data_IF_378712505055
#
_entry.id   IF_378712505055
#
_cell.length_a   1.000
_cell.length_b   1.000
_cell.length_c   1.000
_cell.angle_alpha   90.00
_cell.angle_beta   90.00
_cell.angle_gamma   90.00
#
_symmetry.space_group_name_H-M   'P 1'
#
loop_
_entity.id
_entity.type
_entity.pdbx_description
1 polymer ?
#
# COMPACT_ATOMS: atom_id res chain seq x y z
N UNK A 1 -0.13 11.58 -1.85
CA UNK A 1 -0.89 11.00 -1.16
C UNK A 1 -2.36 11.59 -1.20
N UNK A 2 -3.30 11.39 -1.72
CA UNK A 2 -4.68 11.92 -1.82
C UNK A 2 -5.74 11.23 -0.40
N UNK A 3 -6.58 11.62 0.47
CA UNK A 3 -7.23 11.47 1.06
C UNK A 3 -9.00 10.95 0.47
N UNK A 4 -9.35 9.90 -0.09
CA UNK A 4 -10.56 9.12 -0.53
C UNK A 4 -11.63 9.73 -0.08
N UNK A 5 -11.68 10.02 1.24
CA UNK A 5 -12.99 9.94 1.84
C UNK A 5 -13.55 11.57 1.76
N UNK A 6 -12.47 12.51 1.64
CA UNK A 6 -13.18 13.50 0.95
C UNK A 6 -13.45 13.76 -0.22
N UNK A 7 -13.96 12.62 -1.37
CA UNK A 7 -15.06 12.75 -2.61
C UNK A 7 -15.59 12.00 -2.34
N UNK A 8 -16.42 12.37 -3.48
CA UNK A 8 -17.92 11.26 -3.42
C UNK A 8 -17.61 9.63 -3.85
N UNK A 9 -18.35 9.23 -3.27
CA UNK A 9 -18.40 7.37 -3.50
C UNK A 9 -18.31 7.32 -4.95
N UNK A 10 -17.63 6.12 -5.62
CA UNK A 10 -17.05 6.11 -6.75
C UNK A 10 -16.58 7.29 -8.13
N UNK A 11 -15.95 7.39 -6.69
CA UNK A 11 -14.86 9.02 -7.97
C UNK A 11 -13.79 8.18 -8.30
N UNK A 12 -13.01 7.49 -7.56
CA UNK A 12 -11.95 6.19 -8.03
C UNK A 12 -12.31 4.81 -8.27
N UNK A 13 -11.82 4.45 -9.73
CA UNK A 13 -12.43 3.44 -10.58
C UNK A 13 -11.04 2.52 -10.72
N UNK A 14 -10.86 1.63 -9.91
CA UNK A 14 -9.17 0.88 -10.18
C UNK A 14 -9.23 0.60 -11.92
N UNK A 15 -8.22 0.98 -12.01
CA UNK A 15 -7.70 0.57 -13.30
C UNK A 15 -8.14 -0.95 -14.47
N UNK A 16 -7.94 -2.15 -13.24
CA UNK A 16 -7.81 -3.61 -13.63
C UNK A 16 -9.59 -3.61 -13.45
N UNK A 17 -10.29 -3.25 -12.73
CA UNK A 17 -11.69 -3.47 -12.59
C UNK A 17 -11.98 -2.91 -14.53
N UNK A 18 -11.82 -1.60 -14.56
CA UNK A 18 -12.37 -0.84 -15.78
C UNK A 18 -11.81 -2.29 -17.08
N UNK A 19 -10.42 -2.71 -16.99
CA UNK A 19 -9.94 -3.38 -18.01
C UNK A 19 -10.76 -4.99 -18.01
N UNK A 20 -11.04 -5.03 -17.09
CA UNK A 20 -11.96 -6.34 -16.72
C UNK A 20 -13.57 -6.51 -17.20
N UNK A 21 -13.94 -5.38 -16.83
CA UNK A 21 -15.50 -4.93 -17.75
C UNK A 21 -15.27 -4.88 -19.09
N UNK A 22 -14.40 -3.62 -19.34
CA UNK A 22 -14.81 -3.67 -21.25
C UNK A 22 -14.11 -5.11 -21.84
N UNK A 23 -13.26 -5.69 -21.65
CA UNK A 23 -12.59 -6.63 -22.05
C UNK A 23 -13.96 -7.85 -21.95
N UNK A 24 -15.27 -7.80 -21.35
CA UNK A 24 -16.52 -8.78 -21.27
C UNK A 24 -17.17 -8.49 -22.03
N UNK A 25 -17.27 -7.00 -22.59
CA UNK A 25 -18.37 -5.98 -23.21
C UNK A 25 -17.95 -6.10 -24.79
N UNK A 26 -16.92 -6.41 -25.10
CA UNK A 26 -16.32 -5.88 -26.83
C UNK A 26 -16.12 -6.77 -27.75
N UNK A 27 -16.49 -6.48 -29.02
CA UNK A 27 -17.07 -7.52 -30.04
C UNK A 27 -15.92 -7.35 -31.20
N UNK A 28 -15.24 -5.99 -30.84
CA UNK A 28 -14.54 -5.68 -32.26
C UNK A 28 -12.96 -6.15 -31.52
N UNK A 29 -12.71 -6.99 -32.79
CA UNK A 29 -11.06 -7.82 -32.80
C UNK A 29 -10.44 -7.35 -32.89
N UNK A 30 -10.11 -6.13 -33.41
CA UNK A 30 -9.14 -5.68 -33.25
C UNK A 30 -8.50 -4.87 -32.19
N UNK A 31 -9.18 -4.06 -31.54
CA UNK A 31 -9.45 -3.96 -30.49
C UNK A 31 -9.18 -4.60 -29.18
N UNK A 32 -10.04 -5.38 -29.26
CA UNK A 32 -9.56 -6.95 -28.39
C UNK A 32 -8.07 -7.06 -28.14
N UNK A 33 -6.92 -7.23 -28.97
CA UNK A 33 -6.16 -7.67 -28.78
C UNK A 33 -5.28 -7.04 -28.11
N UNK A 34 -5.17 -5.39 -27.88
CA UNK A 34 -4.07 -4.64 -27.54
C UNK A 34 -5.02 -4.97 -25.84
N UNK A 35 -6.46 -4.59 -25.39
CA UNK A 35 -6.93 -4.69 -24.61
C UNK A 35 -6.42 -6.16 -24.15
N UNK A 36 -6.61 -7.39 -24.60
CA UNK A 36 -6.29 -8.45 -24.42
C UNK A 36 -4.68 -8.52 -23.62
N UNK A 37 -4.02 -8.09 -24.34
CA UNK A 37 -2.58 -7.62 -23.99
C UNK A 37 -2.01 -7.04 -22.66
N UNK A 38 -2.59 -5.73 -22.46
CA UNK A 38 -2.97 -4.84 -21.32
C UNK A 38 -3.52 -5.52 -20.38
N UNK A 39 -4.38 -6.16 -20.06
CA UNK A 39 -4.99 -7.41 -19.58
C UNK A 39 -3.99 -8.38 -18.65
N UNK A 40 -3.36 -9.36 -19.58
CA UNK A 40 -2.58 -9.77 -19.67
C UNK A 40 -1.53 -9.13 -18.60
N UNK A 41 -1.12 -8.38 -19.25
CA UNK A 41 0.21 -7.43 -18.51
C UNK A 41 -0.49 -7.45 -16.76
N UNK A 42 -1.51 -6.62 -16.66
CA UNK A 42 -1.89 -6.25 -15.59
C UNK A 42 -2.72 -6.89 -14.83
N UNK A 43 -2.84 -8.65 -14.90
CA UNK A 43 -3.40 -9.72 -13.96
C UNK A 43 -1.89 -10.21 -13.96
N UNK A 44 -0.56 -10.53 -14.65
CA UNK A 44 0.34 -11.02 -13.98
C UNK A 44 1.46 -9.44 -12.95
N UNK A 45 2.44 -9.66 -13.26
CA UNK A 45 3.72 -8.89 -13.08
C UNK A 45 3.08 -7.37 -12.70
N UNK A 46 3.06 -6.79 -14.04
CA UNK A 46 2.95 -5.53 -14.65
C UNK A 46 1.32 -5.02 -13.68
N UNK A 47 1.28 -5.02 -12.52
CA UNK A 47 -0.09 -4.32 -12.13
C UNK A 47 0.49 -3.35 -10.89
N UNK A 48 0.20 -2.02 -11.50
CA UNK A 48 0.62 -0.97 -10.88
C UNK A 48 -0.09 -0.36 -9.86
N UNK A 49 -1.25 -1.08 -10.12
CA UNK A 49 -2.31 -0.25 -8.54
C UNK A 49 -2.60 1.00 -8.97
N UNK A 50 -2.64 1.34 -10.48
CA UNK A 50 -3.63 2.89 -11.12
C UNK A 50 -5.17 2.57 -10.84
N UNK A 51 -5.38 3.82 -10.85
CA UNK A 51 -6.55 4.33 -9.87
C UNK A 51 -7.05 5.67 -11.10
N UNK A 52 -8.42 4.84 -11.81
CA UNK A 52 -8.75 6.00 -13.03
C UNK A 52 -9.66 6.90 -12.16
N UNK A 53 -10.07 8.66 -12.60
CA UNK A 53 -11.02 9.65 -12.12
C UNK A 53 -12.07 9.81 -13.17
N UNK A 54 -13.07 10.24 -13.59
CA UNK A 54 -13.69 10.44 -14.35
C UNK A 54 -13.60 12.31 -14.21
N UNK A 55 -13.40 13.30 -15.39
CA UNK A 55 -13.60 14.42 -15.56
C UNK A 55 -12.72 14.78 -15.08
N UNK A 56 -13.06 16.91 -14.66
CA UNK A 56 -11.94 16.94 -13.83
C UNK A 56 -11.98 17.21 -12.20
N UNK A 57 -11.28 16.26 -12.13
CA UNK A 57 -10.56 15.95 -10.21
C UNK A 57 -10.25 17.38 -9.33
N UNK A 58 -11.36 17.87 -9.01
CA UNK A 58 -10.39 19.22 -7.71
C UNK A 58 -9.78 18.55 -6.97
N UNK A 59 -8.32 18.23 -6.54
CA UNK A 59 -7.57 17.88 -5.93
C UNK A 59 -6.91 18.60 -4.61
N UNK A 60 -7.11 20.36 -4.82
CA UNK A 60 -6.68 21.35 -4.00
C UNK A 60 -6.85 21.31 -2.68
N UNK A 61 -6.19 21.68 -1.59
CA UNK A 61 -6.72 20.91 -0.06
C UNK A 61 -6.92 19.27 -0.03
N UNK A 62 -7.07 18.27 -1.12
CA UNK A 62 -7.59 17.06 -0.40
C UNK A 62 -5.92 16.29 -0.68
N UNK A 63 -5.38 16.80 -1.49
CA UNK A 63 -4.06 16.48 -1.20
C UNK A 63 -2.42 16.55 -1.16
N UNK A 64 -1.55 15.90 -1.47
CA UNK A 64 -0.21 16.06 -0.66
C UNK A 64 0.47 15.58 -2.27
N UNK A 65 1.45 16.56 -2.74
CA UNK A 65 2.43 16.50 -3.52
C UNK A 65 4.08 16.71 -3.27
N UNK A 66 4.64 15.87 -3.73
CA UNK A 66 6.31 15.65 -3.69
C UNK A 66 6.71 15.38 -5.52
N UNK A 67 7.41 16.07 -5.27
CA UNK A 67 8.37 15.87 -6.82
C UNK A 67 9.26 14.68 -6.61
N UNK A 68 9.69 13.73 -7.37
CA UNK A 68 10.78 12.72 -7.53
C UNK A 68 12.01 13.41 -7.18
N UNK A 69 12.19 14.76 -8.11
CA UNK A 69 13.59 15.19 -7.38
C UNK A 69 13.59 15.47 -5.91
N UNK A 70 12.57 15.97 -5.33
CA UNK A 70 12.31 16.07 -4.02
C UNK A 70 12.54 14.71 -3.62
N UNK A 71 11.84 13.76 -3.64
CA UNK A 71 11.88 12.57 -3.01
C UNK A 71 13.37 11.86 -3.51
N UNK A 72 14.10 12.06 -4.48
CA UNK A 72 15.42 12.08 -4.25
C UNK A 72 16.58 12.91 -3.87
N UNK A 73 16.70 13.83 -3.95
CA UNK A 73 17.40 14.55 -3.16
C UNK A 73 17.39 14.47 -1.77
N UNK A 74 16.30 13.84 -1.09
CA UNK A 74 16.20 13.76 0.23
C UNK A 74 16.17 12.48 0.77
N UNK A 75 16.68 11.34 0.01
CA UNK A 75 17.58 10.13 0.14
C UNK A 75 16.27 8.91 -0.42
N UNK A 76 15.61 9.07 -1.62
CA UNK A 76 14.96 8.05 -1.85
C UNK A 76 15.66 6.88 -2.14
N UNK A 77 17.19 6.97 -3.17
CA UNK A 77 17.97 5.83 -3.19
C UNK A 77 18.41 5.55 -2.48
N UNK A 78 18.85 5.87 -1.11
CA UNK A 78 19.17 5.60 -0.43
C UNK A 78 18.54 4.52 1.19
N UNK A 79 17.18 4.74 0.47
CA UNK A 79 16.29 3.67 1.42
C UNK A 79 15.51 2.56 0.43
N UNK A 80 15.53 2.92 -1.09
CA UNK A 80 15.43 2.21 -2.57
C UNK A 80 16.68 2.21 -3.67
N UNK A 81 17.88 1.52 -2.92
CA UNK A 81 18.98 1.91 -3.54
C UNK A 81 18.25 0.83 -5.39
N UNK A 82 17.91 -0.01 -5.92
CA UNK A 82 17.31 -0.52 -6.92
C UNK A 82 16.60 0.36 -7.97
N UNK A 83 16.08 1.09 -6.91
CA UNK A 83 16.10 2.87 -8.55
C UNK A 83 16.97 3.63 -9.15
N UNK A 84 17.91 3.34 -8.04
CA UNK A 84 19.01 4.45 -8.96
C UNK A 84 20.00 3.36 -9.71
N UNK A 85 19.66 1.93 -9.48
CA UNK A 85 20.42 1.14 -10.58
C UNK A 85 20.06 0.94 -11.89
N UNK A 86 18.72 1.56 -12.11
CA UNK A 86 17.74 1.34 -13.35
C UNK A 86 17.69 1.85 -14.39
N UNK A 87 18.95 3.07 -14.55
CA UNK A 87 18.57 3.87 -15.13
C UNK A 87 18.17 5.25 -14.90
N UNK A 88 17.72 5.35 -13.52
CA UNK A 88 16.69 6.19 -13.02
C UNK A 88 15.87 7.37 -13.95
N UNK A 89 16.89 8.24 -15.28
CA UNK A 89 16.29 9.11 -15.70
C UNK A 89 15.49 8.55 -17.02
N UNK A 90 15.26 7.07 -17.13
CA UNK A 90 14.57 6.54 -18.69
C UNK A 90 13.20 6.14 -17.90
N UNK A 91 12.81 7.21 -17.91
CA UNK A 91 11.25 7.25 -17.85
C UNK A 91 10.15 5.77 -18.09
N UNK A 92 10.84 5.29 -19.18
CA UNK A 92 10.42 4.18 -20.29
C UNK A 92 10.29 2.89 -19.15
N UNK A 93 11.10 2.79 -18.80
CA UNK A 93 11.75 1.73 -17.85
C UNK A 93 11.00 1.36 -16.26
N UNK A 94 10.61 2.43 -16.13
CA UNK A 94 9.95 2.65 -14.83
C UNK A 94 9.09 1.12 -14.39
N UNK A 95 8.20 0.86 -15.58
CA UNK A 95 7.55 -0.87 -15.17
C UNK A 95 8.60 -1.62 -14.83
N UNK A 96 9.54 -1.77 -15.61
CA UNK A 96 10.43 -2.53 -15.62
C UNK A 96 11.21 -2.55 -14.25
N UNK A 97 11.64 -1.38 -13.67
CA UNK A 97 12.01 -0.95 -12.16
C UNK A 97 11.41 -1.73 -11.27
N UNK A 98 9.98 -1.28 -11.09
CA UNK A 98 9.30 -1.94 -10.19
C UNK A 98 8.66 -3.16 -9.97
N UNK A 99 9.28 -3.56 -10.99
CA UNK A 99 9.42 -5.55 -11.48
C UNK A 99 10.31 -6.07 -10.78
N UNK A 100 11.23 -5.24 -10.94
CA UNK A 100 12.99 -5.49 -10.28
C UNK A 100 12.69 -5.26 -8.81
N UNK A 101 12.20 -4.18 -8.54
CA UNK A 101 11.86 -4.35 -7.11
C UNK A 101 11.23 -5.36 -6.07
N UNK A 102 10.05 -5.65 -6.85
CA UNK A 102 9.04 -6.62 -6.51
C UNK A 102 10.00 -8.07 -6.65
N UNK A 103 10.55 -8.44 -7.27
CA UNK A 103 11.55 -9.84 -7.43
C UNK A 103 12.45 -9.77 -6.27
N UNK A 104 13.10 -8.61 -6.58
CA UNK A 104 13.79 -8.69 -4.78
C UNK A 104 13.46 -8.74 -3.22
N UNK A 105 12.38 -8.88 -3.39
CA UNK A 105 11.39 -9.20 -1.81
C UNK A 105 11.52 -10.72 -1.72
N UNK A 106 12.26 -11.29 -1.83
CA UNK A 106 12.90 -12.36 -1.27
C UNK A 106 13.32 -12.74 0.50
N UNK A 107 14.22 -11.90 1.23
CA UNK A 107 14.68 -12.01 2.16
C UNK A 107 14.04 -10.47 2.90
N UNK A 108 13.94 -10.49 4.19
CA UNK A 108 13.96 -9.47 4.87
C UNK A 108 15.30 -8.67 5.07
N UNK A 109 15.51 -7.44 5.23
CA UNK A 109 16.21 -6.32 5.31
C UNK A 109 16.51 -5.89 6.01
N UNK A 110 17.65 -5.94 7.11
CA UNK A 110 17.52 -4.91 8.15
C UNK A 110 17.36 -3.63 8.44
N UNK A 111 16.45 -3.21 9.39
CA UNK A 111 16.40 -1.84 9.74
C UNK A 111 17.60 -1.00 10.66
N UNK A 112 17.70 -0.28 9.85
CA UNK A 112 18.71 1.13 10.32
C UNK A 112 17.89 2.34 10.99
N UNK A 113 18.21 2.53 12.02
CA UNK A 113 17.77 4.16 12.62
C UNK A 113 17.89 5.17 11.35
N UNK A 114 19.06 5.18 10.64
CA UNK A 114 19.43 6.38 9.67
C UNK A 114 18.07 6.49 8.54
N UNK A 115 17.10 5.13 8.30
CA UNK A 115 16.53 4.53 7.37
C UNK A 115 14.93 5.51 8.02
N UNK A 116 15.02 5.27 8.95
CA UNK A 116 13.59 5.89 9.52
C UNK A 116 14.01 7.30 9.73
N UNK A 117 14.52 7.92 9.63
CA UNK A 117 15.14 9.35 9.80
C UNK A 117 15.02 9.90 8.37
N UNK A 118 15.38 9.29 7.44
CA UNK A 118 15.13 9.31 5.89
C UNK A 118 13.64 9.24 5.47
N UNK A 119 13.22 8.21 5.66
CA UNK A 119 11.87 8.34 5.38
C UNK A 119 10.44 9.33 6.09
N UNK A 120 11.00 9.33 7.04
CA UNK A 120 10.39 10.95 8.00
C UNK A 120 10.33 11.62 7.43
N UNK A 121 12.01 12.22 7.17
CA UNK A 121 12.36 13.48 6.28
C UNK A 121 12.20 13.67 4.83
N UNK A 122 12.26 12.30 4.39
CA UNK A 122 11.45 12.52 2.98
C UNK A 122 9.66 12.92 3.17
N UNK A 123 8.80 12.43 4.17
CA UNK A 123 7.41 12.24 4.34
C UNK A 123 7.21 13.78 4.85
N UNK A 124 8.17 14.67 5.74
CA UNK A 124 7.83 15.81 5.77
C UNK A 124 8.00 16.71 4.70
N UNK A 125 8.34 16.60 3.59
CA UNK A 125 7.91 17.68 2.40
C UNK A 125 6.83 17.21 1.79
N UNK A 126 6.16 16.25 2.65
CA UNK A 126 4.37 16.02 2.52
C UNK A 126 4.11 17.13 3.75
N UNK A 127 3.40 18.82 2.61
CA UNK A 127 2.56 20.01 3.78
C UNK A 127 1.24 19.48 4.41
N UNK A 128 0.93 17.85 4.58
CA UNK A 128 -0.16 17.84 4.79
C UNK A 128 0.08 16.72 6.40
N UNK A 129 0.06 17.09 7.47
CA UNK A 129 0.47 16.38 8.61
C UNK A 129 0.04 14.91 8.80
N UNK A 130 -1.19 14.87 8.26
CA UNK A 130 -1.83 13.64 8.55
C UNK A 130 -1.69 12.48 7.38
N UNK A 131 -0.17 12.74 6.57
CA UNK A 131 0.04 12.28 5.82
C UNK A 131 1.69 11.53 6.05
N UNK A 132 2.64 12.53 6.83
CA UNK A 132 3.66 12.24 7.18
C UNK A 132 4.08 10.42 7.30
N UNK A 133 3.38 10.24 8.90
CA UNK A 133 3.23 9.26 9.30
C UNK A 133 3.17 8.03 8.16
N UNK A 134 2.15 7.85 7.71
CA UNK A 134 2.17 6.71 6.56
C UNK A 134 2.66 6.83 5.64
N UNK A 135 3.12 8.17 5.07
CA UNK A 135 4.19 8.46 3.74
C UNK A 135 5.46 7.72 4.07
N UNK A 136 5.73 8.07 5.38
CA UNK A 136 7.26 7.41 6.03
C UNK A 136 7.26 5.87 5.91
N UNK A 137 6.00 4.98 6.32
CA UNK A 137 6.03 4.19 6.58
C UNK A 137 5.97 3.14 5.07
N UNK A 138 4.51 3.88 3.92
CA UNK A 138 5.00 3.63 2.95
C UNK A 138 6.40 3.42 1.80
N UNK A 139 7.73 4.38 2.39
CA UNK A 139 9.01 4.58 1.96
C UNK A 139 9.84 3.61 2.55
N UNK A 140 8.99 2.75 3.87
CA UNK A 140 10.17 1.88 4.29
C UNK A 140 9.98 0.66 3.78
N UNK A 141 8.42 0.31 3.13
CA UNK A 141 7.66 -0.85 2.30
C UNK A 141 8.06 -0.87 1.21
N UNK A 142 9.01 -0.14 0.48
CA UNK A 142 9.75 -0.10 -0.74
C UNK A 142 10.76 -1.13 -0.59
N UNK A 143 10.90 -1.54 0.48
CA UNK A 143 12.06 -2.80 0.65
C UNK A 143 11.21 -4.31 1.65
N UNK A 144 11.79 -5.05 1.56
CA UNK A 144 11.27 -6.58 2.32
C UNK A 144 11.77 -5.83 3.84
N UNK A 145 10.73 -5.99 5.04
CA UNK A 145 11.33 -5.51 6.60
C UNK A 145 10.64 -6.47 7.18
N UNK A 146 11.61 -6.84 8.46
CA UNK A 146 10.71 -7.15 9.57
C UNK A 146 10.30 -6.58 10.29
N UNK A 147 8.79 -6.81 10.10
CA UNK A 147 7.65 -6.04 10.87
C UNK A 147 7.49 -6.11 12.17
N UNK A 148 8.57 -7.24 12.90
CA UNK A 148 8.32 -7.15 14.09
C UNK A 148 9.57 -6.63 15.25
N UNK A 149 10.51 -6.38 13.99
CA UNK A 149 11.63 -5.40 14.46
C UNK A 149 11.01 -4.40 15.57
N UNK A 150 11.78 -4.52 16.77
CA UNK A 150 11.50 -3.31 18.15
C UNK A 150 12.14 -2.26 17.71
N UNK A 151 13.20 -1.97 16.82
CA UNK A 151 13.50 -0.41 16.25
C UNK A 151 12.47 0.32 15.26
N UNK A 152 11.16 -0.64 15.09
CA UNK A 152 10.33 0.32 13.55
C UNK A 152 9.46 0.91 14.60
N UNK A 153 8.83 0.21 15.55
CA UNK A 153 7.67 0.63 16.40
C UNK A 153 8.48 2.12 17.77
N UNK A 154 9.69 1.35 17.89
CA UNK A 154 10.66 2.55 18.90
C UNK A 154 10.80 3.72 18.17
N UNK A 155 10.96 3.72 16.83
CA UNK A 155 11.85 5.26 15.83
C UNK A 155 10.38 5.70 15.70
N UNK A 156 9.64 5.30 15.30
CA UNK A 156 8.18 5.72 14.85
C UNK A 156 7.85 6.72 16.63
N UNK A 157 7.84 6.16 17.26
CA UNK A 157 7.40 6.26 18.53
C UNK A 157 8.36 7.65 19.38
N UNK A 158 9.14 7.86 18.81
CA UNK A 158 10.31 8.91 19.48
C UNK A 158 10.02 9.93 18.62
N UNK A 159 9.07 9.65 17.03
CA UNK A 159 9.10 11.12 16.19
C UNK A 159 7.94 11.14 15.85
N UNK A 160 6.83 11.01 16.71
CA UNK A 160 5.19 10.63 16.35
C UNK A 160 4.57 11.18 17.58
N UNK A 161 3.64 11.81 18.04
CA UNK A 161 2.68 11.82 18.65
C UNK A 161 1.81 10.66 18.65
N UNK A 162 1.03 9.92 20.22
CA UNK A 162 -0.06 9.04 19.36
C UNK A 162 -1.33 9.51 18.60
N UNK A 163 -1.88 10.87 18.82
CA UNK A 163 -2.43 11.51 17.62
C UNK A 163 -2.01 11.25 15.99
N UNK A 164 -0.84 11.77 16.43
CA UNK A 164 0.15 11.75 14.40
C UNK A 164 -0.26 10.23 14.38
N UNK A 165 0.48 9.69 15.22
CA UNK A 165 -0.05 7.88 14.46
C UNK A 165 -1.13 7.64 14.45
N UNK A 166 -2.28 8.09 15.13
CA UNK A 166 -3.85 7.95 14.79
C UNK A 166 -4.20 8.37 13.14
N UNK A 167 -4.11 7.32 12.56
CA UNK A 167 -4.64 7.81 11.19
C UNK A 167 -6.05 7.20 11.04
N UNK A 168 -6.96 6.60 11.57
CA UNK A 168 -8.19 6.24 11.68
C UNK A 168 -8.26 4.89 11.10
N UNK A 169 -9.17 4.32 10.74
CA UNK A 169 -9.82 2.95 9.72
C UNK A 169 -8.78 2.93 8.25
N UNK A 170 -7.86 2.12 8.01
CA UNK A 170 -6.99 2.14 7.21
C UNK A 170 -7.99 1.14 6.15
N UNK A 171 -8.30 1.41 4.85
CA UNK A 171 -8.66 0.33 3.89
C UNK A 171 -7.85 0.29 3.30
N UNK A 172 -6.86 -1.00 2.64
CA UNK A 172 -6.28 -1.59 2.04
C UNK A 172 -6.61 -2.10 0.49
N UNK A 173 -6.26 -1.77 -0.62
CA UNK A 173 -6.70 -1.94 -1.63
C UNK A 173 -6.90 -3.54 -1.86
N UNK A 174 -8.26 -4.55 -2.70
CA UNK A 174 -8.37 -5.66 -2.36
C UNK A 174 -7.29 -6.58 -3.41
N UNK A 175 -6.46 -5.70 -4.34
CA UNK A 175 -5.62 -6.41 -4.92
C UNK A 175 -4.05 -6.24 -4.69
N UNK A 176 -3.95 -5.33 -3.09
CA UNK A 176 -3.03 -5.17 -2.74
C UNK A 176 -1.62 -6.10 -2.25
N UNK A 177 -2.03 -6.94 -2.06
CA UNK A 177 -1.57 -8.42 -2.24
C UNK A 177 -0.24 -8.85 -3.17
N UNK A 178 -0.97 -8.30 -4.59
CA UNK A 178 -0.03 -8.54 -5.51
C UNK A 178 0.53 -7.65 -5.67
N UNK A 179 0.86 -6.33 -4.86
CA UNK A 179 1.88 -5.34 -5.05
C UNK A 179 2.58 -5.66 -3.39
N UNK A 180 3.78 -6.27 -3.81
CA UNK A 180 4.61 -6.64 -2.54
C UNK A 180 4.97 -5.77 -1.84
N UNK A 181 5.14 -4.35 -2.33
CA UNK A 181 5.50 -3.18 -1.79
C UNK A 181 4.30 -2.53 -0.70
N UNK A 182 3.10 -2.89 -1.61
CA UNK A 182 1.85 -2.64 -0.73
C UNK A 182 2.00 -3.61 0.30
N UNK A 183 1.31 -4.66 0.19
CA UNK A 183 1.80 -5.57 1.23
C UNK A 183 2.30 -5.79 2.81
N UNK A 184 3.55 -5.15 1.93
CA UNK A 184 4.33 -4.87 3.28
C UNK A 184 4.21 -3.54 4.04
N UNK A 185 4.08 -2.60 3.23
CA UNK A 185 3.13 -1.34 3.90
C UNK A 185 1.92 -1.92 4.73
N UNK A 186 1.36 -2.28 4.40
CA UNK A 186 -0.32 -3.37 5.00
C UNK A 186 0.69 -3.50 7.09
N UNK A 187 1.71 -4.81 6.23
CA UNK A 187 2.23 -5.27 7.61
C UNK A 187 2.86 -4.58 8.42
N UNK A 188 3.82 -3.76 8.04
CA UNK A 188 4.15 -2.95 8.90
C UNK A 188 3.35 -1.87 9.57
N UNK A 189 2.28 -1.40 8.78
CA UNK A 189 1.16 -0.39 9.40
C UNK A 189 0.64 -1.39 10.60
N UNK A 190 -0.03 -2.22 10.53
CA UNK A 190 -0.21 -3.51 11.28
C UNK A 190 0.29 -3.29 12.50
N UNK A 191 1.43 -3.91 12.71
CA UNK A 191 2.56 -4.12 13.47
C UNK A 191 3.04 -3.12 14.30
N UNK A 192 2.83 -1.95 13.58
CA UNK A 192 3.05 -0.55 14.58
C UNK A 192 1.91 0.09 15.18
N UNK A 193 0.36 0.05 14.68
CA UNK A 193 -0.51 -0.18 15.32
C UNK A 193 -1.10 -1.06 16.40
N UNK A 194 -0.73 -2.43 16.46
CA UNK A 194 -0.58 -3.45 17.41
C UNK A 194 0.26 -3.44 18.71
N UNK A 195 1.10 -2.63 18.58
CA UNK A 195 1.91 -2.44 19.86
C UNK A 195 1.50 -1.06 20.32
N UNK A 196 1.15 -0.08 19.36
CA UNK A 196 0.59 1.13 20.14
C UNK A 196 -0.38 0.66 20.98
N UNK A 197 -1.47 -0.18 20.43
CA UNK A 197 -2.79 -0.75 21.17
C UNK A 197 -2.50 -1.22 22.48
N UNK A 198 -1.30 -1.97 22.32
CA UNK A 198 -0.59 -3.13 23.57
C UNK A 198 -0.28 -1.94 24.33
N UNK A 199 -0.33 -1.22 24.30
CA UNK A 199 0.87 -0.32 25.50
C UNK A 199 -0.08 0.70 25.45
N UNK A 200 -1.11 1.24 24.97
CA UNK A 200 -1.96 2.30 25.67
C UNK A 200 -2.92 1.22 26.44
N UNK A 201 -3.20 0.14 26.73
CA UNK A 201 -3.77 -0.43 27.55
C UNK A 201 -5.14 -0.61 26.50
N UNK A 202 -5.62 -0.58 25.42
CA UNK A 202 -6.45 -0.43 24.56
C UNK A 202 -6.90 -1.65 23.70
N UNK A 203 -5.52 -3.02 23.72
CA UNK A 203 -5.85 -4.16 23.25
C UNK A 203 -6.28 -5.17 24.38
N UNK A 204 -7.84 -5.43 24.14
CA UNK A 204 -8.25 -6.71 24.87
C UNK A 204 -7.78 -7.77 24.07
N UNK A 205 -6.95 -8.80 24.21
CA UNK A 205 -6.62 -9.63 23.31
C UNK A 205 -7.60 -10.48 23.23
N UNK A 206 -8.47 -10.68 24.01
CA UNK A 206 -9.61 -11.79 24.10
C UNK A 206 -10.68 -11.05 23.16
N UNK A 207 -10.98 -10.49 22.77
CA UNK A 207 -11.89 -9.96 21.84
C UNK A 207 -11.67 -10.79 20.57
N UNK A 208 -10.75 -10.53 19.58
CA UNK A 208 -9.84 -10.60 18.14
C UNK A 208 -10.21 -12.38 18.48
N UNK A 209 -9.73 -13.23 19.72
CA UNK A 209 -10.21 -14.50 19.73
C UNK A 209 -11.78 -14.95 19.44
N UNK A 210 -12.52 -14.65 20.36
CA UNK A 210 -13.71 -14.28 20.61
C UNK A 210 -14.13 -14.43 18.59
N UNK A 211 -13.93 -13.45 18.02
CA UNK A 211 -14.51 -12.95 16.36
C UNK A 211 -14.07 -14.62 15.45
N UNK A 212 -13.01 -15.11 16.13
CA UNK A 212 -12.61 -16.30 14.92
C UNK A 212 -12.80 -17.19 15.43
N UNK A 213 -13.33 -17.55 16.77
CA UNK A 213 -14.19 -18.93 16.81
C UNK A 213 -15.29 -18.57 16.85
N UNK A 214 -16.21 -17.74 16.66
CA UNK A 214 -17.76 -17.14 16.15
C UNK A 214 -17.72 -17.47 14.75
N UNK A 215 -16.93 -17.02 13.98
CA UNK A 215 -16.64 -17.45 12.21
C UNK A 215 -16.25 -18.99 12.09
N UNK A 216 -15.54 -19.33 12.80
CA UNK A 216 -15.44 -21.00 12.53
C UNK A 216 -15.99 -22.23 13.21
N UNK A 217 -16.79 -21.39 13.81
CA UNK A 217 -17.98 -22.20 14.55
C UNK A 217 -19.72 -22.27 13.67
N UNK A 218 -19.45 -20.71 13.15
CA UNK A 218 -20.45 -20.52 11.81
C UNK A 218 -20.51 -21.35 10.62
N UNK A 219 -19.39 -21.53 10.07
CA UNK A 219 -18.92 -23.04 8.97
C UNK A 219 -18.73 -24.18 9.36
N UNK A 220 -18.80 -24.36 10.99
CA UNK A 220 -18.86 -26.49 10.60
C UNK A 220 -20.18 -26.93 11.15
N UNK A 221 -21.22 -26.12 11.03
CA UNK A 221 -22.71 -26.59 11.57
C UNK A 221 -23.86 -26.48 10.10
N UNK A 222 -24.02 -27.51 9.24
CA UNK A 222 -24.64 -28.13 8.62
C UNK A 222 -24.39 -29.35 7.82
N UNK A 223 -24.09 -30.36 8.19
CA UNK A 223 -24.36 -31.85 7.71
C UNK A 223 -25.51 -32.76 7.58
N UNK A 224 -26.80 -32.22 7.21
CA UNK A 224 -28.28 -33.20 6.55
C UNK A 224 -29.15 -32.25 6.39
N UNK A 225 -30.22 -32.77 5.12
CA UNK A 225 -31.17 -33.21 5.06
C UNK A 225 -31.28 -33.21 3.36
N UNK A 226 -31.18 -34.57 3.51
CA UNK A 226 -31.73 -35.18 2.14
C UNK A 226 -33.20 -35.79 2.61
N UNK A 227 -33.48 -35.73 1.73
CA UNK A 227 -35.25 -36.43 1.11
C UNK A 227 -36.36 -35.87 2.30
N UNK A 228 -37.09 -35.10 1.16
CA UNK A 228 -38.32 -36.01 0.46
C UNK A 228 -38.82 -35.23 -0.90
#
# INVERSE_FOLDING_TARGET
MIDTREFPKRTFLRDLDAIRHYYRSDSDMAAMKELKMLKEWREQDYYMGEYLTQGLLNIEGKCCQVSMQQLINTGLFYLCPPLKSSGWNDWARWGKTVFRIRTSFYEPRPLEETQVEKAVSIAQHCKRETFIFPFAVMLLALQNRDAGDELLYREFRRKFTDEEMNIGDITYDLESHRMKELAQFERLMESIMAKRAMLLGTSDPINHITDGIQSLSLNLGNPDTRHS
#
